data_IF_789222181641
#
_entry.id   IF_789222181641
#
_cell.length_a   1.000
_cell.length_b   1.000
_cell.length_c   1.000
_cell.angle_alpha   90.00
_cell.angle_beta   90.00
_cell.angle_gamma   90.00
#
_symmetry.space_group_name_H-M   'P 1'
#
loop_
_entity.id
_entity.type
_entity.pdbx_description
1 polymer ?
#
# COMPACT_ATOMS: atom_id res chain seq x y z
N UNK A 1 -9.63 34.63 13.64
CA UNK A 1 -10.27 32.95 12.83
C UNK A 1 -9.23 32.06 12.23
N UNK A 2 -8.88 30.82 13.08
CA UNK A 2 -8.08 29.68 12.57
C UNK A 2 -8.96 28.82 11.50
N UNK A 3 -8.14 28.44 10.44
CA UNK A 3 -8.32 27.91 9.27
C UNK A 3 -7.08 26.82 8.98
N UNK A 4 -7.59 25.74 8.57
CA UNK A 4 -6.53 24.51 8.49
C UNK A 4 -6.96 24.73 7.08
N UNK A 5 -5.21 24.96 5.77
CA UNK A 5 -5.49 24.37 4.49
C UNK A 5 -4.89 23.97 4.31
N UNK A 6 -5.64 22.88 3.41
CA UNK A 6 -5.24 21.82 3.03
C UNK A 6 -4.28 21.74 2.05
N UNK A 7 -3.32 20.32 1.60
CA UNK A 7 -1.77 20.76 1.05
C UNK A 7 -2.45 21.02 -0.50
N UNK A 8 -3.38 20.98 -0.98
CA UNK A 8 -3.76 20.65 -2.51
C UNK A 8 -4.41 22.46 -2.90
N UNK A 9 -3.64 23.26 -1.49
CA UNK A 9 -4.06 24.89 -1.84
C UNK A 9 -3.19 25.57 -1.29
N UNK A 10 -2.55 26.37 -2.42
CA UNK A 10 -1.44 27.52 -1.94
C UNK A 10 -2.25 29.04 -2.21
N UNK A 11 -1.48 29.90 -2.06
CA UNK A 11 -1.72 30.67 -2.41
C UNK A 11 -2.12 31.47 -3.48
N UNK A 12 -1.51 30.97 -4.91
CA UNK A 12 -2.03 30.89 -6.11
C UNK A 12 -3.15 30.49 -6.52
N UNK A 13 -4.04 29.31 -5.82
CA UNK A 13 -4.95 28.51 -6.02
C UNK A 13 -6.48 29.69 -6.02
N UNK A 14 -6.79 29.32 -7.00
CA UNK A 14 -8.81 30.08 -7.23
C UNK A 14 -9.09 29.78 -5.76
N UNK A 15 -9.07 28.85 -5.03
CA UNK A 15 -10.27 28.07 -4.09
C UNK A 15 -9.23 29.41 -2.57
N UNK A 16 -7.72 29.18 -3.00
CA UNK A 16 -7.22 30.36 -1.98
C UNK A 16 -7.86 31.64 -2.25
N UNK A 17 -7.85 32.22 -3.54
CA UNK A 17 -8.33 33.69 -4.04
C UNK A 17 -9.50 34.09 -3.49
N UNK A 18 -10.74 33.34 -4.15
CA UNK A 18 -12.11 33.16 -3.64
C UNK A 18 -12.38 33.39 -1.87
N UNK A 19 -11.76 32.62 -1.16
CA UNK A 19 -11.86 32.69 0.02
C UNK A 19 -10.97 33.60 0.41
N UNK A 20 -10.05 34.08 0.24
CA UNK A 20 -9.72 35.64 0.46
C UNK A 20 -10.53 36.79 0.62
N UNK A 21 -11.37 36.63 -0.77
CA UNK A 21 -12.59 37.77 -0.77
C UNK A 21 -13.48 37.31 -0.08
N UNK A 22 -14.12 36.34 0.35
CA UNK A 22 -15.07 35.71 1.48
C UNK A 22 -15.01 36.00 2.37
N UNK A 23 -13.36 36.05 2.78
CA UNK A 23 -13.07 36.34 4.47
C UNK A 23 -12.58 37.47 4.91
N UNK A 24 -12.48 38.47 3.73
CA UNK A 24 -12.25 39.99 3.43
C UNK A 24 -11.53 40.68 4.63
N UNK A 25 -11.53 41.73 5.86
CA UNK A 25 -10.74 41.56 6.90
C UNK A 25 -10.23 41.39 7.99
N UNK A 26 -11.73 40.01 8.20
CA UNK A 26 -11.74 39.33 9.31
C UNK A 26 -9.94 39.00 9.67
N UNK A 27 -10.03 38.96 10.71
CA UNK A 27 -8.55 38.92 11.82
C UNK A 27 -8.46 37.08 11.57
N UNK A 28 -7.05 36.92 11.14
CA UNK A 28 -7.00 35.13 10.51
C UNK A 28 -5.36 34.77 10.69
N UNK A 29 -5.51 33.25 11.23
CA UNK A 29 -4.08 32.38 10.93
C UNK A 29 -4.57 31.70 10.60
N UNK A 30 -3.59 31.23 8.84
CA UNK A 30 -3.38 30.10 8.50
C UNK A 30 -2.37 28.97 8.79
N UNK A 31 -3.27 27.62 8.77
CA UNK A 31 -2.30 26.88 9.00
C UNK A 31 -2.40 26.09 7.82
N UNK A 32 -1.52 25.96 7.16
CA UNK A 32 -0.44 25.62 5.95
C UNK A 32 -0.01 23.89 6.21
N UNK A 33 -0.84 23.14 5.87
CA UNK A 33 -0.38 21.63 6.03
C UNK A 33 0.40 20.96 5.40
N UNK A 34 0.72 21.21 4.03
CA UNK A 34 1.81 21.29 3.31
C UNK A 34 3.42 21.83 4.04
N UNK A 35 2.82 22.61 4.71
CA UNK A 35 3.87 23.85 5.72
C UNK A 35 4.33 22.62 7.18
N UNK A 36 3.30 22.50 8.12
CA UNK A 36 3.14 21.99 9.23
C UNK A 36 2.86 20.61 9.31
N UNK A 37 1.92 20.28 8.87
CA UNK A 37 1.76 18.68 8.48
C UNK A 37 2.10 17.89 7.60
N UNK A 38 2.87 17.99 6.69
CA UNK A 38 3.47 17.30 5.05
C UNK A 38 2.31 16.07 5.26
N UNK A 39 1.94 15.64 4.18
CA UNK A 39 1.71 14.72 4.09
C UNK A 39 0.47 13.94 4.83
N UNK A 40 -0.17 14.76 5.70
CA UNK A 40 -1.21 14.34 6.81
C UNK A 40 -2.39 13.30 6.32
N UNK A 41 -2.63 12.43 6.86
CA UNK A 41 -4.09 12.11 6.34
C UNK A 41 -5.20 12.34 6.66
N UNK A 42 -6.94 12.51 5.50
CA UNK A 42 -7.26 12.97 5.79
C UNK A 42 -8.34 12.74 7.55
N UNK A 43 -8.31 11.61 7.94
CA UNK A 43 -8.58 11.37 9.22
C UNK A 43 -7.92 12.24 10.16
N UNK A 44 -6.78 12.48 10.17
CA UNK A 44 -6.03 13.11 11.40
C UNK A 44 -6.27 14.48 11.31
N UNK A 45 -6.51 15.44 10.33
CA UNK A 45 -7.10 16.45 9.77
C UNK A 45 -8.74 16.51 10.67
N UNK A 46 -9.40 15.24 10.42
CA UNK A 46 -10.67 15.49 11.28
C UNK A 46 -10.86 15.24 12.05
N UNK A 47 -9.66 14.52 12.64
CA UNK A 47 -9.78 13.77 14.55
C UNK A 47 -9.18 14.49 15.06
N UNK A 48 -7.41 15.23 15.11
CA UNK A 48 -6.85 15.94 16.13
C UNK A 48 -7.14 17.29 15.35
N UNK A 49 -7.03 17.69 14.01
CA UNK A 49 -7.04 19.09 13.70
C UNK A 49 -8.03 19.92 13.95
N UNK A 50 -9.50 19.54 13.14
CA UNK A 50 -10.70 20.35 13.42
C UNK A 50 -11.56 20.85 14.69
N UNK A 51 -10.91 19.25 15.54
CA UNK A 51 -11.78 19.93 16.96
C UNK A 51 -11.10 20.66 17.68
N UNK A 52 -10.04 21.33 17.12
CA UNK A 52 -8.92 22.43 17.96
C UNK A 52 -9.28 23.98 17.20
N UNK A 53 -8.92 23.38 15.32
CA UNK A 53 -9.09 25.07 14.89
C UNK A 53 -10.85 24.76 13.48
N UNK A 54 -11.47 24.42 13.88
CA UNK A 54 -13.02 23.96 13.50
C UNK A 54 -13.49 24.45 12.32
N UNK A 55 -12.00 25.10 11.32
CA UNK A 55 -12.04 25.73 9.83
C UNK A 55 -11.47 25.03 8.87
N UNK A 56 -12.00 24.42 7.82
CA UNK A 56 -11.13 24.01 6.72
C UNK A 56 -11.20 24.72 5.60
N UNK A 57 -10.38 24.77 4.49
CA UNK A 57 -10.45 24.94 3.52
C UNK A 57 -9.67 23.60 2.46
N UNK A 58 -10.37 23.08 1.44
CA UNK A 58 -10.04 22.15 1.16
C UNK A 58 -10.54 22.10 -0.79
N UNK A 59 -9.56 21.42 -1.15
CA UNK A 59 -10.03 20.89 -2.22
C UNK A 59 -10.74 19.68 -2.67
N UNK A 60 -10.59 18.69 -2.05
CA UNK A 60 -10.98 17.74 -1.76
C UNK A 60 -12.43 17.76 -1.40
N UNK A 61 -13.29 17.38 -2.29
CA UNK A 61 -14.84 16.59 -2.20
C UNK A 61 -15.26 15.98 -1.28
N UNK A 62 -14.71 15.02 -0.78
CA UNK A 62 -14.60 13.71 0.15
C UNK A 62 -14.50 14.22 1.58
N UNK A 63 -13.23 14.67 1.69
CA UNK A 63 -12.54 15.29 2.64
C UNK A 63 -13.83 16.80 3.13
N UNK A 64 -14.11 17.79 2.42
CA UNK A 64 -14.92 18.80 2.55
C UNK A 64 -16.26 17.89 3.05
N UNK A 65 -17.19 17.65 2.60
CA UNK A 65 -18.31 16.57 2.59
C UNK A 65 -18.03 16.25 3.94
N UNK A 66 -17.27 15.31 4.45
CA UNK A 66 -16.57 14.71 5.30
C UNK A 66 -16.72 16.02 6.56
N UNK A 67 -16.04 16.62 6.56
CA UNK A 67 -16.31 17.30 7.66
C UNK A 67 -17.17 18.13 8.20
N UNK A 68 -17.99 18.53 7.03
CA UNK A 68 -19.49 19.19 6.98
C UNK A 68 -20.21 17.85 8.31
N UNK A 69 -20.26 16.84 7.46
CA UNK A 69 -21.13 15.61 8.44
C UNK A 69 -20.67 15.24 9.82
N UNK A 70 -19.37 15.48 9.88
CA UNK A 70 -18.91 15.78 11.24
C UNK A 70 -19.29 17.09 11.95
N UNK A 71 -19.97 18.41 11.83
CA UNK A 71 -20.07 19.54 12.09
C UNK A 71 -19.33 20.62 11.98
N UNK A 72 -17.91 20.44 11.50
CA UNK A 72 -16.89 21.49 10.92
C UNK A 72 -17.32 22.37 9.89
N UNK A 73 -16.69 23.72 9.93
CA UNK A 73 -17.45 24.61 8.93
C UNK A 73 -15.62 24.00 7.80
N UNK A 74 -16.33 23.41 6.64
CA UNK A 74 -15.04 23.47 5.61
C UNK A 74 -15.79 23.95 4.59
N UNK A 75 -14.93 24.66 3.80
CA UNK A 75 -15.19 25.84 2.72
C UNK A 75 -14.21 25.15 1.06
N UNK A 76 -15.41 25.01 0.38
CA UNK A 76 -14.29 24.48 -0.90
C UNK A 76 -14.94 25.52 -2.52
N UNK A 77 -14.70 24.79 -3.36
CA UNK A 77 -15.40 25.82 -4.58
C UNK A 77 -17.15 24.38 -4.91
N UNK A 78 -17.65 24.79 -5.34
CA UNK A 78 -18.92 24.25 -6.05
C UNK A 78 -18.49 24.11 -7.01
N UNK A 79 -19.31 23.34 -8.55
CA UNK A 79 -18.81 22.98 -9.73
C UNK A 79 -19.05 23.87 -10.59
N UNK A 80 -19.17 25.35 -10.10
CA UNK A 80 -19.76 26.69 -10.47
C UNK A 80 -18.42 27.34 -10.42
N UNK A 81 -17.36 26.99 -9.57
CA UNK A 81 -16.22 27.85 -8.93
C UNK A 81 -16.68 28.84 -7.72
N UNK A 82 -17.59 28.77 -7.51
CA UNK A 82 -18.09 29.68 -6.27
C UNK A 82 -18.01 29.20 -4.84
N UNK A 83 -17.37 29.49 -3.84
CA UNK A 83 -17.15 29.30 -2.76
C UNK A 83 -18.40 29.05 -2.01
N UNK A 84 -18.23 27.77 -1.56
CA UNK A 84 -19.68 26.78 -0.53
C UNK A 84 -19.01 26.43 0.79
N UNK A 85 -19.63 26.63 1.70
CA UNK A 85 -19.75 25.65 2.96
C UNK A 85 -20.66 24.71 3.19
N UNK A 86 -21.67 24.52 2.06
CA UNK A 86 -22.56 23.21 1.71
C UNK A 86 -21.79 21.95 1.16
N UNK A 87 -22.52 20.77 1.52
CA UNK A 87 -22.47 19.66 1.21
C UNK A 87 -22.54 19.60 -0.26
N UNK A 88 -21.42 19.36 -1.06
CA UNK A 88 -21.55 18.99 -2.35
C UNK A 88 -22.17 17.99 -2.78
N UNK A 89 -23.44 17.64 -3.49
CA UNK A 89 -24.25 16.77 -4.24
C UNK A 89 -23.56 15.96 -4.89
N UNK A 90 -24.14 14.25 -4.49
CA UNK A 90 -23.74 13.36 -5.18
C UNK A 90 -21.87 12.70 -5.13
N UNK A 91 -21.43 13.60 -3.99
CA UNK A 91 -20.52 12.95 -3.34
C UNK A 91 -20.72 11.65 -2.23
N UNK A 92 -20.86 10.61 -2.74
CA UNK A 92 -20.66 9.63 -1.38
C UNK A 92 -19.87 9.27 -0.29
N UNK A 93 -20.24 9.76 0.57
CA UNK A 93 -19.24 9.44 2.20
C UNK A 93 -19.83 8.01 2.58
N UNK A 94 -18.46 7.06 2.14
CA UNK A 94 -18.03 6.04 2.50
C UNK A 94 -18.37 5.95 4.09
N UNK A 95 -19.22 4.92 4.80
CA UNK A 95 -19.39 4.78 6.52
C UNK A 95 -17.92 5.14 6.98
N UNK A 96 -17.89 5.41 8.52
CA UNK A 96 -17.03 6.33 9.03
C UNK A 96 -15.30 5.80 8.75
N UNK A 97 -15.07 6.39 8.38
CA UNK A 97 -13.53 6.39 8.11
C UNK A 97 -13.02 5.97 9.96
N UNK A 98 -12.26 5.16 10.49
CA UNK A 98 -12.08 4.43 11.13
C UNK A 98 -11.11 5.96 12.18
N UNK A 99 -11.16 5.94 13.24
CA UNK A 99 -10.85 7.26 14.06
C UNK A 99 -9.31 6.65 14.05
N UNK A 100 -8.44 8.19 14.05
CA UNK A 100 -6.97 8.12 14.40
C UNK A 100 -6.26 7.34 15.59
N UNK A 101 -5.28 6.73 15.18
CA UNK A 101 -4.58 5.81 16.01
C UNK A 101 -3.63 6.15 16.99
N UNK A 102 -2.95 7.31 15.80
CA UNK A 102 -1.92 7.98 16.61
C UNK A 102 -2.39 8.85 17.29
N UNK A 103 -1.76 8.80 18.84
CA UNK A 103 -2.05 9.82 19.89
C UNK A 103 -1.58 11.08 19.81
N UNK A 104 -0.76 11.10 19.25
CA UNK A 104 -0.45 12.99 18.62
C UNK A 104 -0.13 13.06 16.98
N UNK A 105 -0.60 14.45 16.91
CA UNK A 105 0.02 14.73 15.56
C UNK A 105 1.00 14.69 15.32
N UNK A 106 1.42 13.90 14.12
CA UNK A 106 3.07 14.39 13.59
C UNK A 106 3.35 15.29 12.79
N UNK A 107 4.80 16.11 13.11
CA UNK A 107 5.48 17.39 12.38
C UNK A 107 5.64 16.65 10.93
N UNK A 108 5.94 15.95 10.87
CA UNK A 108 5.31 14.96 9.29
C UNK A 108 5.36 13.49 9.15
N UNK A 109 4.04 13.72 7.76
CA UNK A 109 3.51 12.19 7.50
C UNK A 109 3.90 11.59 6.27
N UNK A 110 5.09 12.27 5.67
CA UNK A 110 5.50 11.82 4.98
C UNK A 110 6.22 10.71 5.21
N UNK A 111 5.93 9.35 5.59
CA UNK A 111 7.11 8.18 6.04
C UNK A 111 7.41 7.86 4.52
N UNK A 112 8.65 8.41 4.51
CA UNK A 112 9.26 7.73 3.14
C UNK A 112 10.13 6.43 3.52
N UNK A 113 9.69 5.37 3.01
CA UNK A 113 10.58 4.54 2.96
C UNK A 113 11.84 4.46 2.73
N UNK A 114 13.05 3.45 3.60
CA UNK A 114 14.21 3.85 3.16
C UNK A 114 14.54 4.08 1.88
N UNK A 115 15.97 4.73 1.80
CA UNK A 115 16.20 4.53 0.36
C UNK A 115 16.64 3.65 -0.60
N UNK A 116 17.08 2.64 0.62
CA UNK A 116 17.44 1.74 0.18
C UNK A 116 15.73 0.16 -0.48
N UNK A 117 15.01 0.70 0.44
CA UNK A 117 13.64 -0.14 0.15
C UNK A 117 12.94 0.80 -1.26
N UNK A 118 13.18 2.27 -1.27
CA UNK A 118 12.86 2.68 -2.33
C UNK A 118 13.92 2.19 -3.59
N UNK A 119 14.69 2.12 -3.46
CA UNK A 119 15.47 1.66 -4.63
C UNK A 119 15.28 0.05 -5.34
N UNK A 120 15.24 -0.31 -4.08
CA UNK A 120 14.54 -2.29 -4.50
C UNK A 120 13.08 -1.78 -5.27
N UNK A 121 11.81 -0.96 -5.01
CA UNK A 121 10.76 -0.93 -5.01
C UNK A 121 11.34 -0.76 -6.79
N UNK A 122 11.36 0.70 -6.67
CA UNK A 122 12.08 1.29 -8.39
C UNK A 122 13.10 -0.28 -9.65
N UNK A 123 13.89 -1.50 -8.73
CA UNK A 123 14.17 -2.20 -9.56
C UNK A 123 12.96 -3.02 -9.91
N UNK A 124 12.11 -3.47 -8.62
CA UNK A 124 10.84 -4.16 -8.75
C UNK A 124 10.19 -3.95 -10.16
N UNK A 125 9.93 -2.92 -9.91
CA UNK A 125 8.51 -1.74 -11.21
C UNK A 125 9.20 -1.89 -12.55
N UNK A 126 10.45 -1.82 -13.05
CA UNK A 126 10.97 -2.37 -14.22
C UNK A 126 10.91 -3.79 -14.46
N UNK A 127 10.89 -4.48 -13.28
CA UNK A 127 10.71 -5.89 -14.20
C UNK A 127 9.46 -6.30 -14.66
N UNK A 128 8.19 -5.15 -13.93
CA UNK A 128 6.69 -5.27 -14.32
C UNK A 128 6.12 -4.72 -15.46
N UNK A 129 5.36 -5.28 -16.27
CA UNK A 129 4.16 -4.91 -17.80
C UNK A 129 3.91 -3.65 -17.29
N UNK A 130 3.85 -2.40 -17.67
CA UNK A 130 2.63 -1.41 -17.56
C UNK A 130 1.30 -1.80 -17.06
N UNK A 131 1.07 -2.92 -17.41
CA UNK A 131 -0.44 -3.38 -17.42
C UNK A 131 -0.46 -4.12 -15.90
N UNK A 132 1.00 -4.73 -15.14
CA UNK A 132 0.67 -5.06 -14.19
C UNK A 132 1.17 -3.86 -12.80
N UNK A 133 2.02 -2.58 -13.37
CA UNK A 133 2.21 -1.52 -12.60
C UNK A 133 0.64 -1.01 -12.36
N UNK A 134 -0.11 -0.53 -13.52
CA UNK A 134 -1.26 -0.08 -13.30
C UNK A 134 -2.29 -0.53 -11.89
N UNK A 135 -1.97 -1.97 -12.15
CA UNK A 135 -2.86 -2.67 -11.24
C UNK A 135 -2.43 -2.78 -10.01
N UNK A 136 -1.23 -2.68 -9.65
CA UNK A 136 -0.27 -2.60 -8.11
C UNK A 136 -0.99 -0.94 -7.85
N UNK A 137 -0.79 -0.17 -8.35
CA UNK A 137 -1.02 1.11 -8.53
C UNK A 137 -2.77 1.36 -7.79
N UNK A 138 -4.06 0.90 -8.46
CA UNK A 138 -5.10 1.27 -8.12
C UNK A 138 -5.22 0.27 -6.60
N UNK A 139 -4.56 -1.47 -6.62
CA UNK A 139 -4.56 -2.03 -5.27
C UNK A 139 -3.77 -0.94 -4.24
N UNK A 140 -2.85 -0.59 -4.12
CA UNK A 140 -2.50 0.40 -3.09
C UNK A 140 -3.23 1.74 -3.11
N UNK A 141 -4.13 2.61 -3.88
CA UNK A 141 -4.90 3.49 -4.07
C UNK A 141 -5.48 2.93 -3.20
N UNK A 142 -6.38 1.54 -3.23
CA UNK A 142 -8.08 1.25 -2.82
C UNK A 142 -7.67 0.81 -0.98
N UNK A 143 -6.12 0.15 -1.03
CA UNK A 143 -5.50 -0.48 0.45
C UNK A 143 -5.57 1.06 0.90
N UNK A 144 -4.68 2.44 1.02
CA UNK A 144 -4.64 3.54 1.41
C UNK A 144 -6.38 3.88 1.83
N UNK A 145 -7.05 4.18 0.62
CA UNK A 145 -8.88 4.44 0.95
C UNK A 145 -9.58 3.65 2.12
N UNK A 146 -8.94 2.59 2.26
CA UNK A 146 -9.65 1.31 3.04
C UNK A 146 -9.11 2.04 4.51
N UNK A 147 -8.00 1.85 4.98
CA UNK A 147 -7.43 2.07 5.95
C UNK A 147 -7.17 3.36 6.30
N UNK A 148 -7.15 4.38 5.48
CA UNK A 148 -6.77 6.12 6.08
C UNK A 148 -4.93 5.93 6.22
N UNK A 149 -4.68 5.93 6.86
CA UNK A 149 -3.46 5.31 6.87
C UNK A 149 -2.92 3.94 7.18
N UNK A 150 -1.44 3.50 7.05
CA UNK A 150 -1.12 2.41 7.50
C UNK A 150 -0.33 2.38 9.13
N UNK A 151 -1.04 2.97 9.89
CA UNK A 151 -1.06 3.13 11.41
C UNK A 151 -2.26 2.11 11.86
N UNK A 152 -3.20 2.20 10.80
CA UNK A 152 -4.34 1.66 10.84
C UNK A 152 -4.29 0.25 10.37
N UNK A 153 -3.20 -0.25 10.22
CA UNK A 153 -2.67 -1.86 9.65
C UNK A 153 -2.06 -2.33 10.58
N UNK A 154 -2.47 -3.20 11.34
CA UNK A 154 -1.81 -4.46 12.32
C UNK A 154 -0.98 -5.03 12.14
N UNK A 155 -1.00 -5.82 11.06
CA UNK A 155 -0.15 -6.89 10.32
C UNK A 155 -0.53 -7.72 8.92
N UNK A 156 0.37 -7.83 8.07
CA UNK A 156 0.23 -8.37 6.75
C UNK A 156 0.21 -9.66 7.00
N UNK A 157 -0.51 -10.62 6.40
CA UNK A 157 -0.72 -11.98 6.20
C UNK A 157 -0.81 -12.50 4.59
N UNK A 158 0.53 -12.93 4.37
CA UNK A 158 0.26 -13.70 2.88
C UNK A 158 0.55 -15.57 3.44
N UNK A 159 -0.63 -15.75 2.68
CA UNK A 159 -0.44 -17.54 1.88
C UNK A 159 0.15 -17.93 0.95
N UNK A 160 1.42 -18.31 0.85
CA UNK A 160 2.30 -18.78 -0.19
C UNK A 160 1.85 -20.29 -0.33
N UNK A 161 1.57 -20.52 -1.48
CA UNK A 161 2.28 -22.01 -1.94
C UNK A 161 2.90 -21.93 -3.42
N UNK A 162 3.67 -22.95 -2.95
CA UNK A 162 4.86 -23.22 -4.64
C UNK A 162 4.78 -24.65 -4.57
N UNK A 163 4.62 -25.15 -5.75
CA UNK A 163 4.99 -26.83 -6.05
C UNK A 163 5.32 -26.76 -6.84
N UNK A 164 6.37 -28.19 -7.79
CA UNK A 164 7.20 -28.67 -8.35
C UNK A 164 6.04 -29.38 -9.34
N UNK A 165 5.99 -28.74 -10.55
CA UNK A 165 5.52 -29.71 -11.66
C UNK A 165 6.24 -30.07 -12.78
N UNK A 166 6.03 -30.75 -13.75
CA UNK A 166 7.21 -31.56 -14.33
C UNK A 166 8.89 -30.96 -14.61
N UNK A 167 8.62 -29.78 -15.03
CA UNK A 167 10.09 -28.90 -15.67
C UNK A 167 9.72 -27.65 -15.29
N UNK A 168 8.73 -27.29 -14.08
CA UNK A 168 8.28 -25.85 -13.93
C UNK A 168 8.10 -25.84 -12.72
N UNK A 169 7.86 -24.94 -11.40
CA UNK A 169 7.27 -24.19 -10.46
C UNK A 169 6.09 -23.43 -10.83
N UNK A 170 4.99 -24.00 -10.68
CA UNK A 170 3.49 -23.38 -9.92
C UNK A 170 3.23 -22.63 -8.65
N UNK A 171 2.58 -22.11 -8.63
CA UNK A 171 2.61 -21.25 -7.29
C UNK A 171 1.46 -19.87 -6.98
N UNK A 172 1.45 -19.32 -6.43
CA UNK A 172 0.76 -18.01 -6.09
C UNK A 172 0.67 -17.78 -4.40
N UNK A 173 -0.13 -16.79 -4.15
CA UNK A 173 -0.13 -16.20 -3.32
C UNK A 173 -1.66 -15.26 -2.66
N UNK A 174 -1.86 -15.38 -1.73
CA UNK A 174 -2.95 -14.76 -0.74
C UNK A 174 -2.81 -13.42 0.56
N UNK A 175 -3.16 -12.48 -0.21
CA UNK A 175 -2.55 -11.45 0.62
C UNK A 175 -3.82 -10.92 1.61
N UNK A 176 -3.54 -10.91 2.85
CA UNK A 176 -4.56 -10.30 3.98
C UNK A 176 -3.84 -9.27 4.47
N UNK A 177 -4.60 -8.42 4.79
CA UNK A 177 -4.28 -7.02 5.55
C UNK A 177 -5.28 -7.34 6.70
N UNK A 178 -4.50 -7.48 8.15
CA UNK A 178 -4.95 -6.91 9.40
C UNK A 178 -5.28 -5.90 9.83
N UNK A 179 -6.58 -4.97 10.13
CA UNK A 179 -7.14 -3.98 10.81
C UNK A 179 -6.34 -3.88 12.46
N UNK A 180 -6.03 -2.52 13.18
CA UNK A 180 -6.05 -2.42 14.16
C UNK A 180 -7.62 -2.50 14.72
N UNK A 181 -7.78 -2.07 16.01
CA UNK A 181 -9.05 -2.06 16.60
C UNK A 181 -9.62 -0.94 16.00
N UNK A 182 -11.30 -1.24 15.22
CA UNK A 182 -12.43 -0.54 14.94
C UNK A 182 -12.60 -0.65 13.48
N UNK A 183 -11.73 -1.47 12.67
CA UNK A 183 -11.70 -1.87 11.35
C UNK A 183 -11.87 -3.43 11.00
N UNK A 184 -12.22 -4.05 10.05
CA UNK A 184 -12.55 -5.20 9.58
C UNK A 184 -11.29 -5.56 8.89
N UNK A 185 -10.55 -6.72 8.73
CA UNK A 185 -9.47 -7.06 8.24
C UNK A 185 -9.57 -7.16 6.55
N UNK A 186 -9.28 -6.85 5.92
CA UNK A 186 -9.15 -7.11 4.26
C UNK A 186 -8.85 -8.14 3.73
N UNK A 187 -9.90 -9.31 4.04
CA UNK A 187 -9.86 -10.66 3.75
C UNK A 187 -9.12 -11.21 2.30
N UNK A 188 -9.18 -10.26 1.33
CA UNK A 188 -8.38 -10.48 0.23
C UNK A 188 -8.22 -8.72 -0.22
N UNK A 189 -6.91 -8.52 -0.15
CA UNK A 189 -6.11 -7.29 -0.16
C UNK A 189 -5.81 -7.25 -1.71
N UNK A 190 -5.25 -8.92 -1.94
CA UNK A 190 -4.41 -9.17 -3.28
C UNK A 190 -4.09 -10.56 -2.93
N UNK A 191 -4.48 -11.37 -4.80
CA UNK A 191 -3.95 -12.43 -4.58
C UNK A 191 -2.66 -12.16 -6.07
N UNK A 192 -2.24 -13.57 -6.40
CA UNK A 192 -1.77 -13.56 -7.67
C UNK A 192 -1.13 -15.15 -7.99
N UNK A 193 -1.00 -15.47 -9.01
CA UNK A 193 0.29 -16.81 -9.65
C UNK A 193 0.33 -16.81 -10.89
N UNK A 194 1.38 -17.75 -10.56
CA UNK A 194 2.64 -17.93 -11.06
C UNK A 194 2.81 -19.30 -11.67
N UNK A 195 3.45 -18.98 -13.17
CA UNK A 195 4.26 -20.35 -13.46
C UNK A 195 5.79 -19.71 -13.81
N UNK A 196 6.78 -20.34 -12.99
CA UNK A 196 8.12 -20.39 -13.42
C UNK A 196 8.97 -21.85 -14.56
N UNK A 197 8.58 -21.55 -15.47
CA UNK A 197 9.37 -22.65 -16.45
C UNK A 197 10.35 -22.15 -17.00
N UNK A 198 11.22 -20.90 -15.99
CA UNK A 198 12.68 -20.58 -16.68
C UNK A 198 13.79 -20.85 -15.66
N UNK A 199 13.64 -20.88 -14.32
CA UNK A 199 14.07 -21.02 -13.24
C UNK A 199 13.44 -22.19 -12.49
N UNK A 200 12.57 -22.80 -12.56
CA UNK A 200 11.85 -23.67 -12.21
C UNK A 200 12.24 -23.88 -10.10
N UNK A 201 12.47 -22.40 -10.26
CA UNK A 201 12.88 -22.73 -8.46
C UNK A 201 11.73 -22.63 -7.62
N UNK A 202 11.66 -23.09 -6.30
CA UNK A 202 10.69 -23.08 -5.33
C UNK A 202 10.41 -22.11 -4.45
N UNK A 203 11.13 -21.22 -4.76
CA UNK A 203 10.88 -20.00 -3.94
C UNK A 203 10.77 -18.87 -5.21
N UNK A 204 10.18 -19.34 -6.25
CA UNK A 204 9.69 -17.90 -7.25
C UNK A 204 8.31 -17.71 -6.82
N UNK A 205 7.49 -18.48 -6.38
CA UNK A 205 6.37 -17.96 -5.98
C UNK A 205 6.79 -17.07 -4.36
N UNK A 206 7.77 -17.34 -3.74
CA UNK A 206 7.56 -16.27 -2.58
C UNK A 206 8.66 -14.88 -3.41
N UNK A 207 9.17 -15.21 -4.04
CA UNK A 207 10.20 -14.01 -4.43
C UNK A 207 8.64 -13.08 -5.27
N UNK A 208 7.88 -13.59 -5.89
CA UNK A 208 6.58 -12.59 -6.47
C UNK A 208 5.52 -12.12 -5.59
N UNK A 209 6.15 -13.01 -4.60
CA UNK A 209 4.72 -12.28 -3.42
C UNK A 209 5.37 -11.09 -2.54
N UNK A 210 6.86 -11.39 -2.48
CA UNK A 210 7.94 -10.11 -2.07
C UNK A 210 7.73 -9.35 -2.64
N UNK A 211 7.93 -9.27 -3.92
CA UNK A 211 7.62 -8.11 -4.94
C UNK A 211 6.25 -7.30 -5.08
N UNK A 212 5.42 -7.80 -4.70
CA UNK A 212 3.78 -6.96 -4.24
C UNK A 212 3.97 -6.75 -3.39
N UNK A 213 4.16 -6.72 -1.96
CA UNK A 213 4.32 -6.47 -0.72
C UNK A 213 5.05 -5.04 -1.24
N UNK A 214 6.67 -5.20 -1.74
CA UNK A 214 7.33 -3.89 -1.94
C UNK A 214 6.73 -3.10 -2.93
N UNK A 215 5.73 -3.32 -4.00
CA UNK A 215 5.51 -2.59 -4.85
C UNK A 215 4.23 -1.75 -4.08
N UNK A 216 3.48 -2.61 -3.61
CA UNK A 216 2.35 -2.15 -2.70
C UNK A 216 2.80 -1.18 -1.26
N UNK A 217 3.73 -1.05 -1.21
CA UNK A 217 4.48 0.04 -0.07
C UNK A 217 4.17 -0.23 1.26
N UNK A 218 3.84 -1.47 1.75
CA UNK A 218 3.36 -2.80 3.24
C UNK A 218 4.84 -2.77 3.72
N UNK A 219 6.11 -2.63 3.66
CA UNK A 219 7.25 -3.54 3.48
C UNK A 219 7.47 -2.93 5.31
N UNK A 220 6.87 -1.76 6.25
CA UNK A 220 6.99 -0.93 7.70
C UNK A 220 6.01 -1.62 8.27
N UNK A 221 5.06 -2.57 7.65
CA UNK A 221 4.08 -3.14 8.29
C UNK A 221 4.65 -4.60 8.99
N UNK A 222 4.28 -4.94 10.09
CA UNK A 222 4.44 -6.64 10.53
C UNK A 222 4.10 -7.80 9.51
N UNK A 223 4.81 -8.86 9.11
CA UNK A 223 4.27 -9.75 7.80
C UNK A 223 4.57 -10.71 8.72
N UNK A 224 3.59 -11.89 8.41
CA UNK A 224 3.57 -13.34 8.60
C UNK A 224 3.59 -14.20 7.37
N UNK A 225 4.13 -14.92 7.03
CA UNK A 225 4.50 -15.39 5.69
C UNK A 225 3.65 -17.12 6.05
N UNK A 226 2.90 -17.56 5.72
CA UNK A 226 2.07 -18.61 6.15
C UNK A 226 2.26 -19.64 4.81
N UNK A 227 3.49 -20.84 4.76
CA UNK A 227 4.15 -21.05 3.52
C UNK A 227 3.34 -22.53 3.65
N UNK A 228 3.00 -23.60 3.06
CA UNK A 228 2.17 -24.41 1.97
C UNK A 228 3.47 -25.74 2.57
N UNK A 229 4.22 -24.94 1.55
CA UNK A 229 5.48 -26.18 1.04
C UNK A 229 6.47 -26.16 1.82
N UNK A 230 7.25 -26.94 2.67
CA UNK A 230 7.85 -27.35 3.89
C UNK A 230 9.39 -26.65 3.44
N UNK A 231 9.80 -27.36 2.00
CA UNK A 231 11.12 -27.05 1.32
C UNK A 231 11.37 -25.63 1.56
N UNK A 232 10.29 -24.54 0.51
CA UNK A 232 10.61 -23.21 0.84
C UNK A 232 10.48 -22.83 1.92
N UNK A 233 9.42 -22.78 3.09
CA UNK A 233 9.55 -22.63 4.22
C UNK A 233 11.21 -22.12 5.07
N UNK A 234 11.90 -23.53 5.14
CA UNK A 234 13.05 -24.02 5.94
C UNK A 234 13.77 -23.09 4.53
N UNK A 235 14.19 -22.86 3.57
CA UNK A 235 14.64 -22.12 2.45
C UNK A 235 14.74 -20.86 3.33
N UNK A 236 13.28 -20.34 3.24
CA UNK A 236 13.16 -18.51 3.92
C UNK A 236 13.45 -18.51 5.22
N UNK A 237 13.70 -19.16 5.94
CA UNK A 237 14.42 -19.17 7.36
C UNK A 237 15.61 -19.01 7.26
N UNK A 238 16.52 -20.10 6.66
CA UNK A 238 18.01 -19.68 5.95
C UNK A 238 18.26 -18.66 6.02
N UNK A 239 17.81 -18.13 4.68
CA UNK A 239 17.77 -16.53 3.82
C UNK A 239 17.91 -15.55 5.05
N UNK A 240 16.82 -15.97 5.72
CA UNK A 240 16.85 -14.50 6.95
C UNK A 240 17.66 -14.63 7.90
N UNK A 241 18.29 -15.73 8.04
CA UNK A 241 19.39 -16.01 8.44
C UNK A 241 21.03 -15.60 8.40
N UNK A 242 20.91 -16.09 7.50
CA UNK A 242 22.44 -16.24 6.88
C UNK A 242 22.68 -14.83 5.38
N UNK A 243 23.79 -14.45 5.86
CA UNK A 243 24.30 -13.62 4.91
C UNK A 243 24.96 -13.66 3.76
N UNK A 244 25.27 -15.09 3.85
CA UNK A 244 25.92 -16.08 2.45
C UNK A 244 25.62 -16.02 1.39
N UNK A 245 26.64 -15.36 0.50
CA UNK A 245 26.26 -15.41 -1.24
C UNK A 245 25.38 -16.90 -1.84
N UNK A 246 24.39 -16.43 -2.42
CA UNK A 246 23.44 -17.50 -3.22
C UNK A 246 23.99 -17.80 -4.28
N UNK A 247 23.62 -19.35 -4.81
CA UNK A 247 24.51 -19.83 -5.91
C UNK A 247 23.34 -19.22 -7.41
N UNK A 248 22.10 -18.92 -6.75
CA UNK A 248 20.67 -18.78 -7.62
C UNK A 248 20.03 -17.71 -7.33
N UNK A 249 20.00 -16.77 -8.46
CA UNK A 249 19.51 -15.07 -8.49
C UNK A 249 18.25 -15.20 -7.84
N UNK A 250 17.13 -15.95 -7.99
CA UNK A 250 15.84 -16.39 -7.17
C UNK A 250 16.40 -16.06 -5.85
N UNK A 251 17.22 -17.01 -5.14
CA UNK A 251 17.17 -17.12 -3.91
C UNK A 251 18.26 -15.76 -3.19
N UNK A 252 18.82 -15.00 -4.28
CA UNK A 252 19.40 -13.78 -3.79
C UNK A 252 18.43 -12.90 -3.65
N UNK A 253 17.60 -12.73 -4.52
CA UNK A 253 16.53 -11.57 -4.61
C UNK A 253 15.57 -11.94 -3.07
N UNK A 254 15.40 -13.06 -2.83
CA UNK A 254 14.25 -13.05 -1.62
C UNK A 254 15.20 -12.60 -0.48
N UNK A 255 16.46 -13.30 -0.81
CA UNK A 255 16.83 -13.07 0.54
C UNK A 255 17.60 -11.61 0.64
N UNK A 256 17.50 -10.74 -0.39
CA UNK A 256 17.93 -8.98 -0.12
C UNK A 256 16.47 -8.58 0.13
N UNK A 257 15.24 -8.82 -0.21
CA UNK A 257 14.19 -8.72 0.09
C UNK A 257 13.51 -8.89 1.05
N UNK A 258 13.75 -9.94 2.02
CA UNK A 258 13.63 -10.38 3.62
C UNK A 258 14.51 -9.62 4.24
N UNK A 259 15.47 -9.25 3.97
CA UNK A 259 16.89 -8.75 4.95
C UNK A 259 16.21 -7.22 5.20
N UNK A 260 15.34 -6.79 4.81
CA UNK A 260 15.20 -5.24 4.30
C UNK A 260 13.68 -5.08 5.41
N UNK A 261 13.33 -6.62 5.40
CA UNK A 261 11.72 -6.28 6.15
C UNK A 261 12.08 -6.12 7.83
N UNK A 262 11.77 -5.39 8.42
CA UNK A 262 12.28 -5.31 9.67
C UNK A 262 11.27 -6.26 10.50
N UNK A 263 10.18 -6.67 10.34
CA UNK A 263 9.80 -7.51 11.38
C UNK A 263 8.89 -8.82 10.82
N UNK A 264 9.84 -10.11 10.26
CA UNK A 264 8.49 -10.80 9.46
C UNK A 264 9.00 -12.27 10.22
N UNK A 265 7.62 -13.03 10.18
CA UNK A 265 7.55 -14.10 10.76
C UNK A 265 7.50 -15.21 9.43
N UNK A 266 7.38 -16.39 9.90
CA UNK A 266 7.50 -17.69 8.85
C UNK A 266 7.01 -18.87 9.46
N UNK A 267 5.69 -19.14 8.80
CA UNK A 267 4.69 -20.10 9.65
C UNK A 267 4.30 -21.50 8.88
N UNK A 268 4.43 -22.18 9.08
CA UNK A 268 3.94 -23.79 8.31
C UNK A 268 2.53 -23.37 8.05
N UNK A 269 1.72 -23.22 6.80
CA UNK A 269 0.67 -23.39 6.62
C UNK A 269 0.08 -24.86 5.87
N UNK A 270 -0.69 -25.61 7.30
CA UNK A 270 -1.49 -26.77 6.96
C UNK A 270 -2.64 -26.70 6.88
N UNK A 271 -3.73 -26.23 7.15
CA UNK A 271 -4.79 -26.14 7.15
C UNK A 271 -5.55 -24.25 7.47
N UNK A 272 -6.21 -24.37 7.46
CA UNK A 272 -7.42 -23.69 7.07
C UNK A 272 -7.95 -22.99 5.88
N UNK A 273 -8.95 -21.89 5.76
CA UNK A 273 -9.66 -21.60 4.45
C UNK A 273 -8.89 -20.75 3.69
N UNK A 274 -7.73 -20.14 3.65
CA UNK A 274 -7.02 -19.78 2.76
C UNK A 274 -5.97 -20.92 1.84
N UNK A 275 -6.01 -21.75 3.05
CA UNK A 275 -4.83 -23.32 2.33
C UNK A 275 -5.93 -23.59 1.60
N UNK A 276 -7.02 -24.16 2.13
CA UNK A 276 -8.05 -25.06 1.08
C UNK A 276 -7.94 -24.16 -0.29
N UNK A 277 -8.21 -22.91 -0.26
CA UNK A 277 -8.65 -22.03 -1.41
C UNK A 277 -7.11 -21.93 -2.03
N UNK A 278 -5.96 -21.71 -1.48
CA UNK A 278 -4.91 -22.04 -2.78
C UNK A 278 -4.96 -23.18 -3.03
N UNK A 279 -4.90 -23.99 -2.72
CA UNK A 279 -4.68 -25.53 -2.93
C UNK A 279 -5.93 -25.83 -4.04
N UNK A 280 -6.92 -25.40 -3.66
CA UNK A 280 -8.17 -25.84 -4.79
C UNK A 280 -7.50 -24.89 -6.32
N UNK A 281 -7.50 -23.53 -6.04
CA UNK A 281 -7.13 -22.87 -7.10
C UNK A 281 -5.40 -23.20 -7.93
N UNK A 282 -4.53 -23.88 -7.10
CA UNK A 282 -3.60 -24.21 -7.82
C UNK A 282 -3.91 -25.88 -8.68
N UNK A 283 -4.51 -26.57 -7.97
CA UNK A 283 -5.24 -27.96 -8.55
C UNK A 283 -6.45 -27.18 -9.82
N UNK A 284 -7.07 -25.88 -10.02
CA UNK A 284 -7.69 -25.84 -10.80
C UNK A 284 -6.70 -25.61 -12.08
N UNK A 285 -5.33 -24.59 -11.95
CA UNK A 285 -5.16 -24.09 -12.50
C UNK A 285 -3.96 -25.31 -13.57
N UNK A 286 -3.42 -26.39 -12.46
CA UNK A 286 -2.23 -27.25 -13.13
C UNK A 286 -3.72 -28.08 -14.36
N UNK A 287 -4.91 -28.33 -14.19
CA UNK A 287 -5.58 -29.08 -15.01
C UNK A 287 -6.15 -28.19 -16.29
N UNK A 288 -6.61 -26.76 -16.07
CA UNK A 288 -7.20 -26.02 -16.82
C UNK A 288 -6.54 -24.81 -17.45
N UNK A 289 -6.75 -24.61 -18.67
CA UNK A 289 -5.87 -23.12 -19.09
C UNK A 289 -7.21 -22.38 -18.12
N UNK A 290 -6.23 -21.48 -17.26
CA UNK A 290 -6.88 -19.93 -17.09
C UNK A 290 -6.26 -18.68 -17.34
N UNK A 291 -6.79 -17.92 -17.50
CA UNK A 291 -5.84 -16.16 -17.53
C UNK A 291 -5.61 -15.65 -16.23
N UNK A 292 -6.07 -16.51 -14.60
CA UNK A 292 -5.30 -15.77 -13.87
C UNK A 292 -3.66 -16.28 -13.21
N UNK A 293 -3.34 -17.31 -14.77
CA UNK A 293 -2.35 -17.76 -14.60
C UNK A 293 -0.75 -17.16 -15.08
N UNK A 294 0.28 -16.48 -14.57
CA UNK A 294 0.77 -16.03 -15.54
C UNK A 294 2.09 -16.41 -15.59
N UNK A 295 2.25 -16.60 -16.58
CA UNK A 295 4.22 -17.48 -16.62
C UNK A 295 4.98 -15.97 -16.76
N UNK A 296 6.17 -15.98 -15.50
CA UNK A 296 7.14 -15.00 -15.37
C UNK A 296 8.14 -15.93 -15.70
N UNK A 297 8.95 -14.90 -16.42
CA UNK A 297 10.46 -15.22 -16.28
C UNK A 297 11.74 -14.52 -15.17
N UNK A 298 11.32 -15.57 -14.05
CA UNK A 298 11.85 -15.17 -12.75
C UNK A 298 13.35 -14.92 -12.77
N UNK A 299 13.70 -15.54 -13.85
CA UNK A 299 15.75 -15.52 -14.10
C UNK A 299 15.63 -13.75 -14.33
N UNK A 300 14.94 -13.68 -15.22
CA UNK A 300 15.13 -12.06 -16.07
C UNK A 300 14.89 -10.95 -15.15
N UNK A 301 13.41 -11.40 -14.23
CA UNK A 301 13.28 -10.59 -12.86
C UNK A 301 14.08 -10.25 -11.92
N UNK A 302 14.43 -11.64 -11.70
CA UNK A 302 15.99 -11.45 -10.75
C UNK A 302 16.89 -11.12 -11.40
N UNK A 303 17.28 -11.18 -12.17
CA UNK A 303 18.57 -10.32 -13.22
C UNK A 303 18.67 -8.89 -13.17
N UNK A 304 17.57 -8.30 -13.53
CA UNK A 304 17.03 -6.70 -13.73
C UNK A 304 16.68 -6.54 -12.06
N UNK A 305 16.53 -7.14 -11.32
CA UNK A 305 16.06 -6.90 -9.49
C UNK A 305 17.42 -6.51 -8.84
N UNK A 306 18.48 -7.33 -9.17
CA UNK A 306 19.72 -7.48 -8.67
C UNK A 306 21.08 -6.31 -9.37
N UNK A 307 20.75 -5.89 -10.65
CA UNK A 307 21.28 -4.98 -11.30
C UNK A 307 21.37 -3.30 -10.54
N UNK A 308 22.55 -3.09 -9.99
CA UNK A 308 22.99 -1.96 -9.24
C UNK A 308 22.36 -0.89 -10.06
N UNK A 309 23.04 -1.12 -11.79
CA UNK A 309 22.25 0.04 -12.56
C UNK A 309 21.24 0.86 -12.91
N UNK A 310 20.00 -0.02 -12.56
CA UNK A 310 18.96 0.36 -13.05
C UNK A 310 18.40 1.34 -12.01
N UNK A 311 17.84 2.29 -11.93
CA UNK A 311 17.61 3.25 -10.90
C UNK A 311 16.65 4.19 -12.31
N UNK A 312 15.38 4.19 -12.21
CA UNK A 312 14.14 4.82 -12.37
C UNK A 312 14.00 6.17 -11.45
N UNK A 313 14.00 7.34 -11.84
CA UNK A 313 14.15 8.77 -11.23
C UNK A 313 12.58 8.86 -10.75
N UNK A 314 11.67 7.34 -10.99
CA UNK A 314 10.67 7.04 -10.19
C UNK A 314 10.75 7.92 -8.74
N UNK A 315 9.96 8.81 -8.24
CA UNK A 315 9.75 9.51 -6.68
C UNK A 315 8.90 7.92 -6.40
N UNK A 316 9.77 8.06 -5.05
CA UNK A 316 8.87 7.44 -4.16
C UNK A 316 8.01 8.55 -3.47
#
# INVERSE_FOLDING_TARGET
MQFIIDEGISESTAAFKSFLVWLGTRPRNFIFLSKVHPGIPDIEIIDKLLPKYQNLLTHDRVLHNRAIAEGFKSLTLDTNGNLTNKSLPGIKLKKLQPPSMRKEIEENYLQKPSDEVCLLNSRLLNSFSQKCIEKIRTKRRRIRSYFGDVANIASIDFTIASENISKAVIGGYFLKINARKSLKALMHASEGYCLDETCAHILSPIFYALSYLYCLHLTQVPVTLYITCPQALELCKTLKTIGTVQDNPVKQSVQLLLLHLTNVEFMPCVKGPFFERIQAKLDQMKHRKTNELVTVDFKAMADVFLNPNIVNSMKC
#
